data_IF_581968096823
#
_entry.id   IF_581968096823
#
_cell.length_a   1.000
_cell.length_b   1.000
_cell.length_c   1.000
_cell.angle_alpha   90.00
_cell.angle_beta   90.00
_cell.angle_gamma   90.00
#
_symmetry.space_group_name_H-M   'P 1'
#
loop_
_entity.id
_entity.type
_entity.pdbx_description
1 polymer ?
#
# COMPACT_ATOMS: atom_id res chain seq x y z
N UNK A 1 5.27 16.60 6.78
CA UNK A 1 5.97 15.26 7.39
C UNK A 1 5.57 14.59 8.49
N UNK A 2 6.42 13.37 8.41
CA UNK A 2 5.67 12.03 9.70
C UNK A 2 6.86 12.39 10.82
N UNK A 3 6.51 12.03 11.80
CA UNK A 3 7.84 11.52 13.03
C UNK A 3 8.34 10.36 12.95
N UNK A 4 9.78 10.59 12.95
CA UNK A 4 9.93 9.13 12.84
C UNK A 4 10.30 9.02 14.22
N UNK A 5 9.83 6.89 15.14
CA UNK A 5 9.82 6.91 16.07
C UNK A 5 11.27 6.35 16.65
N UNK A 6 11.88 6.73 16.00
CA UNK A 6 13.68 6.75 16.84
C UNK A 6 14.07 7.92 17.42
N UNK A 7 14.37 9.00 16.52
CA UNK A 7 14.97 10.10 16.39
C UNK A 7 14.29 11.40 17.01
N UNK A 8 12.23 11.29 16.52
CA UNK A 8 11.44 11.97 16.96
C UNK A 8 11.20 13.60 16.34
N UNK A 9 12.20 13.20 15.27
CA UNK A 9 12.14 14.74 14.10
C UNK A 9 10.97 13.78 12.95
N UNK A 10 10.36 15.00 12.31
CA UNK A 10 9.83 15.12 11.41
C UNK A 10 10.31 15.03 9.85
N UNK A 11 10.59 14.01 9.94
CA UNK A 11 11.86 13.77 8.36
C UNK A 11 11.07 12.65 7.46
N UNK A 12 10.06 11.76 8.30
CA UNK A 12 9.55 11.10 6.64
C UNK A 12 8.15 11.59 6.24
N UNK A 13 8.31 11.71 4.68
CA UNK A 13 7.50 12.58 3.85
C UNK A 13 5.95 11.19 4.19
N UNK A 14 4.84 12.29 3.37
CA UNK A 14 3.87 11.54 3.44
C UNK A 14 3.81 10.13 2.67
N UNK A 15 4.23 10.29 1.41
CA UNK A 15 4.18 9.40 0.17
C UNK A 15 5.07 8.21 0.46
N UNK A 16 6.05 8.78 1.20
CA UNK A 16 7.26 7.96 2.01
C UNK A 16 6.69 6.65 2.78
N UNK A 17 5.69 7.69 3.55
CA UNK A 17 5.10 6.77 5.01
C UNK A 17 4.29 5.61 4.37
N UNK A 18 3.26 6.43 3.39
CA UNK A 18 2.60 5.32 2.88
C UNK A 18 2.74 4.52 2.38
N UNK A 19 3.62 4.55 1.42
CA UNK A 19 4.15 2.91 0.92
C UNK A 19 5.52 2.27 1.50
N UNK A 20 5.24 2.58 2.82
CA UNK A 20 6.44 2.02 4.29
C UNK A 20 5.34 0.48 4.22
N UNK A 21 6.29 -0.69 3.56
CA UNK A 21 5.91 -1.80 4.39
C UNK A 21 6.96 -2.76 4.81
N UNK A 22 6.64 -3.77 5.88
CA UNK A 22 7.45 -4.58 6.06
C UNK A 22 9.08 -4.74 5.16
N UNK A 23 8.50 -4.60 4.01
CA UNK A 23 9.54 -5.75 2.82
C UNK A 23 10.20 -3.88 2.08
N UNK A 24 9.84 -3.30 2.08
CA UNK A 24 10.22 -1.89 1.75
C UNK A 24 9.78 -0.41 2.55
N UNK A 25 11.06 -0.66 3.96
CA UNK A 25 10.10 0.55 5.33
C UNK A 25 10.95 1.73 4.77
N UNK A 26 10.30 2.74 4.80
CA UNK A 26 10.44 4.23 5.18
C UNK A 26 12.28 4.15 5.97
N UNK A 27 12.73 4.86 5.32
CA UNK A 27 14.20 4.99 5.98
C UNK A 27 14.32 6.40 6.05
N UNK A 28 14.27 6.89 7.52
CA UNK A 28 14.85 8.38 8.01
C UNK A 28 15.78 8.54 7.31
N UNK A 29 16.24 9.40 6.84
CA UNK A 29 17.35 10.07 6.06
C UNK A 29 18.35 10.92 7.45
N UNK A 30 17.86 11.21 8.58
CA UNK A 30 18.62 11.74 9.66
C UNK A 30 19.36 10.72 10.81
N UNK A 31 18.99 9.50 10.44
CA UNK A 31 19.23 8.83 12.02
C UNK A 31 19.49 7.24 11.28
N UNK A 32 18.65 7.11 9.65
CA UNK A 32 19.14 5.64 9.20
C UNK A 32 18.07 4.70 9.49
N UNK A 33 17.17 5.10 10.56
CA UNK A 33 16.45 3.83 10.78
C UNK A 33 15.16 3.92 10.21
N UNK A 34 14.98 2.41 10.25
CA UNK A 34 13.66 1.63 9.29
C UNK A 34 12.69 1.87 9.94
N UNK A 35 11.47 2.04 9.79
CA UNK A 35 10.11 1.75 9.72
C UNK A 35 9.04 1.62 9.12
N UNK A 36 7.64 1.01 9.01
CA UNK A 36 7.25 0.35 8.36
C UNK A 36 5.41 1.16 9.01
N UNK A 37 4.32 1.11 8.20
CA UNK A 37 3.32 1.71 8.96
C UNK A 37 2.52 0.34 8.45
N UNK A 38 1.45 0.32 9.48
CA UNK A 38 1.03 -1.10 9.78
C UNK A 38 -0.32 -1.50 8.73
N UNK A 39 -0.37 -3.06 7.89
CA UNK A 39 -0.80 -3.60 7.10
C UNK A 39 -2.53 -3.28 7.02
N UNK A 40 -3.00 -2.64 8.38
CA UNK A 40 -4.25 -1.93 8.21
C UNK A 40 -4.51 -0.59 7.40
N UNK A 41 -3.17 0.27 7.96
CA UNK A 41 -3.49 1.42 7.34
C UNK A 41 -3.39 1.34 5.74
N UNK A 42 -2.92 0.40 5.06
CA UNK A 42 -2.52 0.33 3.64
C UNK A 42 -4.14 -0.31 3.30
N UNK A 43 -4.20 -1.25 3.82
CA UNK A 43 -5.36 -1.73 3.35
C UNK A 43 -6.75 -0.79 3.28
N UNK A 44 -6.72 0.38 4.36
CA UNK A 44 -7.68 1.29 4.42
C UNK A 44 -7.30 2.52 3.31
N UNK A 45 -5.90 2.71 3.20
CA UNK A 45 -5.58 3.36 1.91
C UNK A 45 -6.05 3.05 0.37
N UNK A 46 -5.83 1.75 -0.04
CA UNK A 46 -5.78 1.23 -0.65
C UNK A 46 -7.44 1.06 -1.27
N UNK A 47 -8.39 0.72 -0.30
CA UNK A 47 -9.81 1.01 -0.21
C UNK A 47 -10.24 2.73 -0.23
N UNK A 48 -9.44 3.28 0.14
CA UNK A 48 -10.07 4.71 0.01
C UNK A 48 -9.57 4.61 -1.51
N UNK A 49 -8.40 4.52 -2.16
CA UNK A 49 -8.36 4.79 -3.63
C UNK A 49 -9.57 3.91 -4.44
N UNK A 50 -10.12 3.25 -4.30
CA UNK A 50 -11.05 2.44 -4.73
C UNK A 50 -11.93 3.47 -5.04
N UNK A 51 -12.25 3.98 -3.71
CA UNK A 51 -13.66 4.31 -3.31
C UNK A 51 -13.42 5.24 -3.85
N UNK A 52 -12.87 6.36 -4.06
CA UNK A 52 -12.38 7.81 -4.29
C UNK A 52 -12.58 7.80 -5.74
N UNK A 53 -11.86 7.01 -6.64
CA UNK A 53 -11.56 6.53 -8.25
C UNK A 53 -13.01 6.20 -8.88
N UNK A 54 -14.00 5.46 -8.22
CA UNK A 54 -15.17 4.48 -8.84
C UNK A 54 -16.09 6.09 -8.28
N UNK A 55 -15.56 6.85 -7.16
CA UNK A 55 -17.09 7.67 -6.80
C UNK A 55 -16.69 8.72 -7.44
N UNK A 56 -15.80 9.13 -7.86
CA UNK A 56 -15.05 10.13 -9.04
C UNK A 56 -15.31 10.01 -10.71
N UNK A 57 -15.24 8.62 -10.89
CA UNK A 57 -16.62 8.32 -12.05
C UNK A 57 -17.69 8.66 -12.33
N UNK A 58 -18.54 8.00 -11.47
CA UNK A 58 -19.82 8.27 -10.65
C UNK A 58 -20.43 9.20 -11.27
N UNK A 59 -19.51 10.63 -10.08
CA UNK A 59 -19.90 11.62 -9.83
C UNK A 59 -20.02 12.39 -10.99
N UNK A 60 -18.83 12.48 -12.32
CA UNK A 60 -18.85 12.92 -13.15
C UNK A 60 -19.77 12.41 -14.40
N UNK A 61 -19.96 11.51 -14.74
CA UNK A 61 -21.03 10.88 -15.63
C UNK A 61 -22.46 11.55 -15.31
N UNK A 62 -22.76 11.53 -13.78
CA UNK A 62 -23.91 12.00 -13.49
C UNK A 62 -24.12 13.61 -13.72
N UNK A 63 -22.79 14.13 -13.04
CA UNK A 63 -23.06 15.55 -13.56
C UNK A 63 -22.49 16.32 -14.97
N UNK A 64 -22.12 15.16 -15.56
CA UNK A 64 -21.59 15.38 -17.17
C UNK A 64 -21.08 16.16 -17.37
N UNK A 65 -19.65 16.18 -16.25
CA UNK A 65 -18.67 16.93 -16.22
C UNK A 65 -17.16 16.53 -15.94
N UNK A 66 -16.22 16.48 -16.56
CA UNK A 66 -14.98 16.10 -16.45
C UNK A 66 -14.58 16.90 -15.19
N UNK A 67 -14.32 18.03 -14.92
CA UNK A 67 -13.97 18.46 -13.44
C UNK A 67 -14.56 17.89 -12.37
N UNK A 68 -15.51 16.94 -12.10
CA UNK A 68 -15.77 15.88 -11.08
C UNK A 68 -14.33 15.12 -11.05
N UNK A 69 -13.96 14.57 -12.19
CA UNK A 69 -12.59 13.76 -11.57
C UNK A 69 -11.74 14.20 -10.53
N UNK A 70 -11.28 15.79 -10.63
CA UNK A 70 -10.16 16.05 -10.00
C UNK A 70 -10.86 16.08 -8.41
N UNK A 71 -11.78 15.28 -7.85
CA UNK A 71 -12.41 14.94 -7.12
C UNK A 71 -11.58 13.84 -6.23
N UNK A 72 -10.62 12.78 -7.45
CA UNK A 72 -9.84 11.99 -7.15
C UNK A 72 -8.55 12.50 -6.59
N UNK A 73 -8.03 13.25 -7.07
CA UNK A 73 -6.76 13.45 -6.90
C UNK A 73 -6.66 14.96 -5.16
N UNK A 74 -7.52 14.72 -5.26
CA UNK A 74 -7.91 15.77 -4.13
C UNK A 74 -8.35 15.03 -2.66
N UNK A 75 -9.30 14.43 -3.14
CA UNK A 75 -9.75 13.11 -2.41
C UNK A 75 -8.58 12.29 -1.73
N UNK A 76 -7.78 12.06 -2.34
CA UNK A 76 -6.97 10.89 -1.98
C UNK A 76 -5.15 11.75 -1.37
N UNK A 77 -5.45 12.73 -1.33
CA UNK A 77 -4.14 13.81 -1.20
C UNK A 77 -5.02 14.22 0.60
N UNK A 78 -6.13 14.50 1.08
CA UNK A 78 -6.82 14.17 2.18
C UNK A 78 -7.10 13.26 2.87
N UNK A 79 -7.28 11.86 1.92
CA UNK A 79 -7.51 10.89 2.67
C UNK A 79 -5.66 10.54 2.77
N UNK A 80 -5.09 10.99 2.28
CA UNK A 80 -3.63 10.51 3.20
C UNK A 80 -3.24 11.66 4.26
N UNK A 81 -2.99 12.78 4.15
CA UNK A 81 -2.93 13.60 5.52
C UNK A 81 -3.98 13.12 6.37
N UNK A 82 -5.08 12.79 6.52
CA UNK A 82 -5.76 11.92 7.56
C UNK A 82 -5.35 10.89 7.81
N UNK A 83 -5.17 9.36 7.38
CA UNK A 83 -4.56 8.28 7.51
C UNK A 83 -2.85 8.02 8.10
N UNK A 84 -2.54 9.38 7.53
CA UNK A 84 -1.16 10.14 7.73
C UNK A 84 -1.24 10.40 9.21
N UNK A 85 -2.03 11.16 9.95
CA UNK A 85 -2.20 11.27 11.14
C UNK A 85 -2.49 10.28 12.16
N UNK A 86 -3.57 9.58 11.52
CA UNK A 86 -3.68 8.01 12.84
C UNK A 86 -2.76 7.20 12.73
N UNK A 87 -1.96 6.93 11.89
CA UNK A 87 -1.06 5.90 11.86
C UNK A 87 0.47 5.74 12.37
N UNK A 88 0.55 5.79 13.82
CA UNK A 88 1.85 5.91 13.96
C UNK A 88 2.84 5.00 12.76
N UNK A 89 4.14 5.10 12.74
CA UNK A 89 5.23 4.10 12.71
C UNK A 89 6.17 3.61 13.16
N UNK A 90 6.18 2.13 12.84
CA UNK A 90 7.00 1.37 13.69
C UNK A 90 8.28 1.07 12.96
N UNK A 91 8.97 1.18 13.97
CA UNK A 91 10.27 0.77 13.54
C UNK A 91 10.77 -0.83 13.60
N UNK A 92 11.61 -1.13 12.47
CA UNK A 92 11.71 -2.39 11.79
C UNK A 92 13.01 -2.81 12.15
N UNK A 93 13.99 -3.99 12.56
CA UNK A 93 14.62 -4.35 12.32
C UNK A 93 15.60 -4.93 11.12
N UNK A 94 16.90 -4.79 10.70
CA UNK A 94 17.15 -5.49 9.55
C UNK A 94 16.72 -7.24 9.28
N UNK A 95 17.11 -7.75 10.39
CA UNK A 95 16.39 -9.30 10.76
C UNK A 95 15.26 -9.54 10.12
N UNK A 96 14.13 -8.53 10.75
CA UNK A 96 13.06 -8.61 10.53
C UNK A 96 12.38 -8.52 9.09
N UNK A 97 13.06 -7.49 8.39
CA UNK A 97 12.88 -7.72 6.56
C UNK A 97 13.27 -8.21 5.99
N UNK A 98 14.45 -9.12 6.44
CA UNK A 98 14.99 -10.23 5.92
C UNK A 98 13.35 -11.71 5.81
N UNK A 99 12.97 -11.69 7.49
CA UNK A 99 12.53 -12.41 7.70
C UNK A 99 10.48 -12.34 6.64
N UNK A 100 10.39 -11.12 6.76
CA UNK A 100 9.27 -10.26 5.74
C UNK A 100 9.24 -11.03 4.23
N UNK A 101 10.68 -10.66 3.63
CA UNK A 101 11.24 -10.76 2.18
C UNK A 101 10.82 -12.51 1.68
N UNK A 102 11.06 -13.43 3.24
CA UNK A 102 11.26 -14.66 2.38
C UNK A 102 10.10 -15.37 2.49
N UNK A 103 9.10 -14.90 3.95
CA UNK A 103 7.83 -15.09 3.45
C UNK A 103 6.98 -14.48 2.60
N UNK A 104 7.49 -13.33 1.86
CA UNK A 104 6.37 -13.00 0.60
C UNK A 104 7.21 -14.23 -0.71
N UNK A 105 8.60 -14.08 -0.62
CA UNK A 105 9.09 -15.43 -1.72
C UNK A 105 7.94 -16.60 -1.87
N UNK A 106 8.00 -16.65 -0.69
CA UNK A 106 7.10 -18.26 0.07
C UNK A 106 6.10 -18.08 -1.06
N UNK A 107 5.39 -17.15 -0.14
CA UNK A 107 3.63 -16.96 -0.81
C UNK A 107 3.56 -16.58 -2.18
N UNK A 108 4.56 -16.14 -2.86
CA UNK A 108 4.27 -16.15 -4.00
C UNK A 108 4.91 -17.37 -5.15
N UNK A 109 5.89 -18.11 -4.23
CA UNK A 109 5.67 -19.38 -4.99
C UNK A 109 4.53 -20.07 -4.84
N UNK A 110 4.35 -20.32 -3.76
CA UNK A 110 2.68 -21.04 -3.44
C UNK A 110 1.23 -20.71 -4.44
N UNK A 111 1.54 -19.32 -4.46
CA UNK A 111 0.07 -18.61 -5.55
C UNK A 111 0.67 -19.25 -7.09
N UNK A 112 2.11 -19.26 -7.62
CA UNK A 112 2.69 -19.09 -8.70
C UNK A 112 2.53 -20.95 -9.17
N UNK A 113 2.65 -21.95 -7.92
CA UNK A 113 2.19 -23.44 -8.26
C UNK A 113 0.71 -23.77 -7.87
N UNK A 114 -0.35 -22.93 -7.32
CA UNK A 114 -1.35 -23.23 -7.39
C UNK A 114 -2.16 -22.59 -8.83
N UNK A 115 -2.06 -21.63 -9.77
CA UNK A 115 -2.26 -21.20 -10.66
C UNK A 115 -1.36 -21.77 -11.94
N UNK A 116 -0.46 -22.29 -12.30
CA UNK A 116 0.26 -23.60 -12.55
C UNK A 116 -0.63 -24.87 -12.55
N UNK A 117 -0.89 -25.38 -10.91
CA UNK A 117 -1.62 -26.14 -11.38
C UNK A 117 -3.25 -26.52 -12.20
N UNK A 118 -3.59 -25.22 -11.59
CA UNK A 118 -4.95 -24.60 -11.95
C UNK A 118 -5.17 -24.91 -13.56
N UNK A 119 -3.81 -24.03 -13.96
CA UNK A 119 -3.70 -23.88 -15.77
C UNK A 119 -3.53 -26.03 -16.19
N UNK A 120 -2.41 -26.55 -15.68
CA UNK A 120 -2.50 -28.15 -16.25
C UNK A 120 -3.91 -29.04 -16.00
N UNK A 121 -4.90 -28.53 -14.93
CA UNK A 121 -6.08 -29.22 -14.90
C UNK A 121 -7.15 -28.46 -15.52
N UNK A 122 -7.25 -27.54 -16.10
CA UNK A 122 -7.66 -26.53 -16.98
C UNK A 122 -8.16 -27.25 -18.91
N UNK A 123 -6.14 -27.12 -19.02
CA UNK A 123 -6.40 -27.93 -20.23
C UNK A 123 -6.50 -29.46 -20.28
N UNK A 124 -6.51 -30.04 -19.83
CA UNK A 124 -6.69 -31.85 -19.69
C UNK A 124 -8.63 -31.70 -19.66
N UNK A 125 -9.67 -30.35 -19.78
CA UNK A 125 -10.93 -30.86 -20.38
C UNK A 125 -11.05 -30.38 -21.47
N UNK A 126 -9.99 -29.84 -22.13
CA UNK A 126 -10.18 -28.78 -23.24
C UNK A 126 -9.47 -30.22 -24.40
N UNK A 127 -9.55 -31.69 -24.14
CA UNK A 127 -9.77 -32.33 -25.22
C UNK A 127 -10.50 -33.17 -25.57
N UNK A 128 -10.28 -33.50 -26.97
CA UNK A 128 -11.63 -33.06 -28.37
C UNK A 128 -12.82 -34.02 -28.06
#
# INVERSE_FOLDING_TARGET
>A
MHRCPNCDRDTIGTLAKMNATPISPAVCPKCGTRSYASAWSQWLNALSWEVLFWGSIVVALVLRSWWALLLFPVGIWICGRVLGSMFALRSIDAAGIRAARRRLLIALLVVAAIVAGAALIGDGMSGP
#
